data_IF_927983749032
#
_entry.id   IF_927983749032
#
_cell.length_a   1.000
_cell.length_b   1.000
_cell.length_c   1.000
_cell.angle_alpha   90.00
_cell.angle_beta   90.00
_cell.angle_gamma   90.00
#
_symmetry.space_group_name_H-M   'P 1'
#
loop_
_entity.id
_entity.type
_entity.pdbx_description
1 polymer ?
#
# COMPACT_ATOMS: atom_id res chain seq x y z
N UNK A 1 -31.35 -0.42 3.55
CA UNK A 1 -30.27 -0.54 2.31
C UNK A 1 -29.16 0.54 3.01
N UNK A 2 -29.43 1.22 3.30
CA UNK A 2 -28.42 2.21 4.26
C UNK A 2 -27.12 1.40 4.89
N UNK A 3 -27.94 0.64 5.93
CA UNK A 3 -26.41 0.16 7.22
C UNK A 3 -25.42 -0.45 6.62
N UNK A 4 -25.86 -1.26 5.66
CA UNK A 4 -24.47 -1.67 4.44
C UNK A 4 -23.31 -1.28 4.28
N UNK A 5 -23.48 0.90 3.47
CA UNK A 5 -23.42 1.17 2.74
C UNK A 5 -22.63 2.52 4.07
N UNK A 6 -23.25 2.80 5.37
CA UNK A 6 -22.30 3.20 6.48
C UNK A 6 -20.82 2.21 6.77
N UNK A 7 -21.29 0.40 7.19
CA UNK A 7 -20.78 -0.36 7.33
C UNK A 7 -19.32 -0.27 6.66
N UNK A 8 -19.53 -0.22 5.08
CA UNK A 8 -18.46 -0.13 4.58
C UNK A 8 -17.36 1.16 4.64
N UNK A 9 -18.00 2.13 4.69
CA UNK A 9 -16.97 3.40 4.84
C UNK A 9 -16.51 3.45 6.04
N UNK A 10 -17.52 3.10 7.16
CA UNK A 10 -16.55 3.19 8.74
C UNK A 10 -15.87 2.38 8.80
N UNK A 11 -15.47 1.10 8.32
CA UNK A 11 -14.30 0.04 8.23
C UNK A 11 -13.44 0.55 7.70
N UNK A 12 -13.24 1.44 6.15
CA UNK A 12 -12.50 2.00 5.62
C UNK A 12 -11.86 3.15 6.48
N UNK A 13 -12.86 4.49 7.18
CA UNK A 13 -12.15 5.71 8.46
C UNK A 13 -11.39 4.50 9.62
N UNK A 14 -11.86 3.42 9.96
CA UNK A 14 -11.33 2.73 10.83
C UNK A 14 -9.76 2.60 10.68
N UNK A 15 -9.56 1.39 9.42
CA UNK A 15 -8.91 0.93 8.99
C UNK A 15 -7.75 2.09 8.20
N UNK A 16 -7.95 3.19 8.09
CA UNK A 16 -7.34 4.18 7.98
C UNK A 16 -6.45 4.85 9.15
N UNK A 17 -7.52 5.13 9.95
CA UNK A 17 -7.16 5.33 11.17
C UNK A 17 -6.12 5.12 11.72
N UNK A 18 -6.56 3.40 12.05
CA UNK A 18 -5.35 2.02 12.28
C UNK A 18 -3.90 2.34 11.98
N UNK A 19 -3.52 2.53 10.55
CA UNK A 19 -2.90 3.11 10.03
C UNK A 19 -2.30 4.10 10.28
N UNK A 20 -2.39 5.25 10.53
CA UNK A 20 -1.94 6.56 10.87
C UNK A 20 -1.99 7.00 12.47
N UNK A 21 -2.28 5.66 13.13
CA UNK A 21 -1.99 5.43 14.31
C UNK A 21 -0.54 5.04 14.55
N UNK A 22 -0.17 4.11 13.84
CA UNK A 22 1.41 3.19 13.93
C UNK A 22 2.28 3.93 12.85
N UNK A 23 2.13 5.23 11.76
CA UNK A 23 3.25 5.77 11.12
C UNK A 23 2.35 7.44 11.24
N UNK A 24 3.39 8.05 11.30
CA UNK A 24 3.05 9.18 10.96
C UNK A 24 2.98 9.84 9.04
N UNK A 25 1.75 9.89 8.62
CA UNK A 25 1.62 10.78 7.12
C UNK A 25 2.46 11.30 6.78
N UNK A 26 2.90 12.36 7.27
CA UNK A 26 3.85 13.49 6.94
C UNK A 26 4.82 12.95 6.21
N UNK A 27 6.15 11.80 7.24
CA UNK A 27 6.94 11.07 6.97
C UNK A 27 6.72 10.68 5.99
N UNK A 28 5.82 9.87 5.98
CA UNK A 28 6.05 9.42 4.22
C UNK A 28 5.32 9.94 3.25
N UNK A 29 5.19 11.18 3.33
CA UNK A 29 5.19 12.31 2.25
C UNK A 29 6.37 12.72 2.25
N UNK A 30 7.07 13.32 3.00
CA UNK A 30 8.53 13.46 3.22
C UNK A 30 9.41 13.15 2.61
N UNK A 31 9.50 11.76 2.99
CA UNK A 31 9.77 10.42 1.94
C UNK A 31 9.86 9.96 0.52
N UNK A 32 8.01 10.65 0.08
CA UNK A 32 7.57 10.79 -0.80
C UNK A 32 8.55 12.06 -2.11
N UNK A 33 9.56 12.79 -1.43
CA UNK A 33 10.11 14.02 -1.57
C UNK A 33 8.73 15.17 -2.21
N UNK A 34 8.10 15.25 -1.32
CA UNK A 34 6.97 16.52 -1.23
C UNK A 34 7.68 17.42 -0.96
N UNK A 35 8.97 17.84 0.04
CA UNK A 35 9.86 19.35 -0.03
C UNK A 35 11.14 18.93 -0.66
N UNK A 36 11.09 17.92 -0.96
CA UNK A 36 12.44 17.65 -1.79
C UNK A 36 13.44 16.23 -1.76
N UNK A 37 14.85 16.63 -2.19
CA UNK A 37 15.28 15.28 -2.36
C UNK A 37 16.32 15.33 -0.67
N UNK A 38 16.29 16.54 -0.21
CA UNK A 38 17.03 16.15 1.03
C UNK A 38 16.38 15.94 2.37
N UNK A 39 15.16 16.32 2.71
CA UNK A 39 13.97 15.82 3.30
C UNK A 39 13.90 14.30 3.30
N UNK A 40 13.64 13.93 2.02
CA UNK A 40 13.51 12.46 1.80
C UNK A 40 14.69 12.11 2.65
N UNK A 41 16.27 12.23 2.03
CA UNK A 41 16.97 11.61 3.31
C UNK A 41 16.80 11.96 4.60
N UNK A 42 16.77 13.15 4.97
CA UNK A 42 16.40 13.01 6.22
C UNK A 42 15.71 11.92 7.43
N UNK A 43 14.76 11.36 6.47
CA UNK A 43 13.48 10.98 7.29
C UNK A 43 13.87 9.56 7.10
N UNK A 44 14.66 9.09 6.16
CA UNK A 44 15.50 7.37 5.88
C UNK A 44 15.77 6.96 6.92
N UNK A 45 16.68 7.03 7.84
CA UNK A 45 16.75 6.58 9.05
C UNK A 45 15.93 6.28 9.76
N UNK A 46 14.94 7.35 10.33
CA UNK A 46 13.80 6.83 11.38
C UNK A 46 12.58 5.49 10.44
N UNK A 47 12.29 6.03 9.07
CA UNK A 47 11.51 5.21 8.15
C UNK A 47 11.89 3.84 8.28
N UNK A 48 13.56 3.73 8.16
CA UNK A 48 14.47 2.42 8.30
C UNK A 48 13.80 1.36 9.18
N UNK A 49 14.18 2.72 10.56
CA UNK A 49 13.70 1.86 12.03
C UNK A 49 12.19 1.00 12.19
N UNK A 50 11.70 2.23 11.27
CA UNK A 50 10.22 1.66 11.61
C UNK A 50 9.77 0.87 10.83
N UNK A 51 10.38 0.59 9.62
CA UNK A 51 10.22 -0.44 8.44
C UNK A 51 10.61 -2.12 9.70
N UNK A 52 11.27 -1.87 10.76
CA UNK A 52 11.61 -3.14 10.97
C UNK A 52 11.04 -3.39 12.91
N UNK A 53 10.45 -2.62 12.55
CA UNK A 53 9.12 -2.42 13.73
C UNK A 53 7.94 -3.30 13.91
N UNK A 54 7.15 -3.92 14.92
CA UNK A 54 5.81 -4.45 14.98
C UNK A 54 4.93 -3.29 14.15
N UNK A 55 5.07 -1.77 14.60
CA UNK A 55 4.11 -0.98 13.91
C UNK A 55 3.91 -0.47 12.38
N UNK A 56 5.07 -0.70 11.80
CA UNK A 56 5.23 -1.25 10.42
C UNK A 56 4.36 -1.96 10.01
N UNK A 57 4.15 -3.11 10.54
CA UNK A 57 3.38 -4.22 9.80
C UNK A 57 1.76 -4.09 10.25
N UNK A 58 1.81 -3.52 11.58
CA UNK A 58 0.05 -3.33 11.82
C UNK A 58 0.15 -2.06 10.43
N UNK A 59 0.46 -1.06 10.55
CA UNK A 59 0.62 0.02 9.77
C UNK A 59 0.21 -0.41 8.03
N UNK A 60 0.67 -1.08 7.64
CA UNK A 60 1.25 -2.45 6.73
C UNK A 60 -0.59 -2.78 6.17
N UNK A 61 -0.73 -3.21 7.85
CA UNK A 61 -1.95 -4.47 7.18
C UNK A 61 -3.37 -3.62 7.30
N UNK A 62 -3.28 -2.47 7.95
CA UNK A 62 -4.42 -1.40 8.08
C UNK A 62 -4.51 -0.86 6.85
N UNK A 63 -3.25 -0.64 5.69
CA UNK A 63 -3.44 -0.30 4.31
C UNK A 63 -3.92 -1.18 3.35
N UNK A 64 -3.38 -2.35 3.85
CA UNK A 64 -4.09 -3.59 2.68
C UNK A 64 -5.61 -3.65 3.23
N UNK A 65 -5.91 -3.23 4.02
CA UNK A 65 -7.67 -3.12 4.80
C UNK A 65 -8.31 -2.16 3.63
N UNK A 66 -7.57 -1.10 4.22
CA UNK A 66 -8.10 0.52 2.82
C UNK A 66 -8.53 -0.03 1.36
N UNK A 67 -7.25 -0.97 0.75
CA UNK A 67 -7.62 -1.32 -0.15
C UNK A 67 -8.83 -2.61 -0.33
N UNK A 68 -8.83 -3.15 0.31
CA UNK A 68 -10.09 -4.31 0.83
C UNK A 68 -11.55 -3.75 1.00
N UNK A 69 -11.65 -2.52 1.72
CA UNK A 69 -12.82 -1.85 1.97
C UNK A 69 -13.28 -0.93 0.77
N UNK A 70 -11.96 -0.61 0.12
CA UNK A 70 -12.61 0.73 -0.96
C UNK A 70 -13.40 -0.57 -2.04
N UNK A 71 -12.74 -1.78 -2.38
CA UNK A 71 -13.22 -2.91 -3.51
C UNK A 71 -14.51 -2.77 -3.03
N UNK A 72 -14.87 -3.30 -1.69
CA UNK A 72 -16.12 -3.84 -0.76
C UNK A 72 -17.40 -2.63 -0.63
N UNK A 73 -16.85 -1.09 -1.23
CA UNK A 73 -18.02 0.02 -0.81
C UNK A 73 -19.25 -0.19 -1.68
N UNK A 74 -20.39 0.07 -1.56
CA UNK A 74 -20.75 0.27 -2.76
C UNK A 74 -21.26 1.58 -3.69
N UNK A 75 -21.17 1.55 -4.80
CA UNK A 75 -21.14 2.50 -5.57
C UNK A 75 -21.84 4.00 -4.98
N UNK A 76 -23.15 3.76 -4.86
CA UNK A 76 -23.66 4.79 -3.83
C UNK A 76 -23.51 5.18 -2.44
N UNK A 77 -22.64 4.92 -1.66
CA UNK A 77 -21.70 5.52 -0.93
C UNK A 77 -20.37 5.63 -0.64
N UNK A 78 -19.38 5.50 -2.20
CA UNK A 78 -19.09 6.02 -2.96
C UNK A 78 -18.55 7.72 -2.60
N UNK A 79 -17.27 7.80 -2.06
CA UNK A 79 -17.27 9.59 -1.88
C UNK A 79 -15.94 9.80 -2.06
N UNK A 80 -15.34 11.22 -2.67
CA UNK A 80 -14.07 11.36 -2.95
C UNK A 80 -12.95 10.64 -1.86
N UNK A 81 -13.32 11.07 -0.50
CA UNK A 81 -12.90 11.04 0.78
C UNK A 81 -12.35 9.53 0.58
N UNK A 82 -12.89 8.33 -0.17
CA UNK A 82 -12.24 7.01 0.07
C UNK A 82 -10.79 6.77 -1.60
N UNK A 83 -10.73 7.71 -2.19
CA UNK A 83 -9.98 8.02 -3.03
C UNK A 83 -8.37 8.59 -2.61
N UNK A 84 -9.05 9.29 -1.33
CA UNK A 84 -7.76 9.80 -0.49
C UNK A 84 -7.03 8.59 0.44
N UNK A 85 -7.81 8.15 0.82
CA UNK A 85 -7.60 7.17 1.66
C UNK A 85 -7.31 5.98 0.53
N UNK A 86 -7.26 5.66 0.00
CA UNK A 86 -6.72 4.58 -1.06
C UNK A 86 -5.36 5.38 -1.30
N UNK A 87 -5.53 6.60 -1.71
CA UNK A 87 -3.67 7.17 -2.04
C UNK A 87 -3.00 7.20 -0.75
N UNK A 88 -3.39 7.80 0.63
CA UNK A 88 -2.74 7.18 2.11
C UNK A 88 -2.14 6.12 2.03
N UNK A 89 -3.10 5.02 1.96
CA UNK A 89 -2.71 3.29 2.26
C UNK A 89 -1.79 2.82 0.97
N UNK A 90 -1.79 3.35 -0.15
CA UNK A 90 -0.99 2.86 -1.54
C UNK A 90 0.50 3.74 -1.08
N UNK A 91 0.37 4.65 -0.48
CA UNK A 91 1.99 5.39 -0.56
C UNK A 91 2.50 4.42 0.64
N UNK A 92 1.91 4.34 2.15
CA UNK A 92 2.39 3.64 3.18
C UNK A 92 2.65 2.30 2.53
N UNK A 93 2.28 1.07 1.73
CA UNK A 93 2.20 0.03 1.12
C UNK A 93 3.28 0.18 0.25
N UNK A 94 3.82 1.20 -0.44
CA UNK A 94 4.95 1.62 -1.45
C UNK A 94 5.80 1.86 -0.83
N UNK A 95 5.99 2.94 0.08
CA UNK A 95 7.18 2.56 0.93
C UNK A 95 7.44 2.42 1.58
N UNK A 96 6.53 1.33 2.31
CA UNK A 96 7.18 -0.03 3.19
C UNK A 96 7.84 -1.18 2.33
N UNK A 97 7.38 -1.34 0.67
CA UNK A 97 8.06 -2.25 -0.18
C UNK A 97 9.41 -1.51 -0.72
N UNK A 98 9.92 -0.52 -1.11
CA UNK A 98 10.63 0.42 -1.28
C UNK A 98 11.82 0.34 -0.15
N UNK A 99 11.84 0.21 1.15
CA UNK A 99 12.59 0.22 1.86
C UNK A 99 12.47 -0.98 2.27
N UNK A 100 12.09 -2.31 2.25
CA UNK A 100 12.06 -3.60 2.53
C UNK A 100 13.06 -4.34 0.99
N UNK A 101 12.56 -3.78 -0.27
CA UNK A 101 13.86 -3.98 -1.07
C UNK A 101 15.32 -3.64 -1.33
N UNK A 102 15.34 -2.42 -0.23
CA UNK A 102 16.33 -1.61 -0.09
C UNK A 102 17.24 -2.02 1.02
N UNK A 103 16.70 -2.91 1.91
CA UNK A 103 17.31 -3.93 3.13
C UNK A 103 17.77 -5.28 2.50
N UNK A 104 16.59 -5.49 1.79
CA UNK A 104 17.61 -7.09 1.23
C UNK A 104 18.18 -7.20 0.30
N UNK A 105 18.80 -5.81 -0.57
CA UNK A 105 19.92 -5.93 -1.50
C UNK A 105 21.25 -5.30 -0.87
N UNK A 106 20.70 -4.91 0.47
CA UNK A 106 22.05 -4.96 1.66
C UNK A 106 22.60 -5.54 2.00
N UNK A 107 21.77 -6.65 2.41
CA UNK A 107 22.28 -7.89 3.13
C UNK A 107 23.05 -8.86 2.32
N UNK A 108 24.32 -8.43 2.00
CA UNK A 108 25.21 -9.33 1.32
C UNK A 108 25.65 -10.84 1.77
N UNK A 109 25.16 -11.18 2.75
CA UNK A 109 25.15 -12.67 2.93
C UNK A 109 24.25 -14.19 2.16
N UNK A 110 24.70 -15.00 1.27
CA UNK A 110 23.81 -16.13 1.04
C UNK A 110 23.01 -16.56 2.50
N UNK A 111 21.69 -15.81 2.70
CA UNK A 111 20.82 -16.51 3.38
C UNK A 111 20.70 -18.18 3.24
N UNK A 112 20.18 -18.92 3.60
CA UNK A 112 20.16 -20.36 3.31
C UNK A 112 18.77 -20.49 3.05
N UNK A 113 18.51 -21.32 1.61
CA UNK A 113 17.15 -21.56 1.20
C UNK A 113 16.26 -22.14 2.27
N UNK A 114 15.30 -21.44 2.86
CA UNK A 114 14.39 -21.94 3.52
C UNK A 114 12.79 -21.73 2.67
N UNK A 115 12.60 -23.50 2.77
CA UNK A 115 11.89 -23.59 1.30
C UNK A 115 10.51 -23.22 1.78
N UNK A 116 9.86 -22.37 2.91
CA UNK A 116 8.77 -21.46 3.27
C UNK A 116 8.85 -20.20 3.81
N UNK A 117 9.10 -19.21 3.02
CA UNK A 117 8.56 -18.17 3.20
C UNK A 117 7.33 -17.87 2.75
N UNK A 118 6.51 -18.41 3.72
CA UNK A 118 4.65 -17.81 3.65
C UNK A 118 4.45 -16.46 3.44
N UNK A 119 4.07 -16.68 1.99
CA UNK A 119 3.65 -15.13 1.11
C UNK A 119 2.16 -15.61 1.76
N UNK A 120 2.08 -13.97 2.29
CA UNK A 120 0.07 -13.39 2.89
C UNK A 120 -0.36 -12.08 2.26
N UNK A 121 -1.28 -12.62 1.99
CA UNK A 121 -2.61 -11.29 1.25
C UNK A 121 -2.53 -10.68 2.61
N UNK A 122 -2.15 -8.97 2.27
CA UNK A 122 -2.22 -7.71 3.46
C UNK A 122 -3.78 -7.41 3.20
N UNK A 123 -4.30 -7.15 1.88
CA UNK A 123 -6.05 -7.04 1.72
C UNK A 123 -6.97 -8.29 1.43
N UNK A 124 -6.63 -9.09 2.25
CA UNK A 124 -7.02 -10.65 2.24
C UNK A 124 -8.26 -10.67 3.75
N UNK A 125 -8.04 -11.74 4.02
CA UNK A 125 -8.56 -12.35 5.38
C UNK A 125 -7.45 -12.71 6.48
N UNK A 126 -7.88 -12.12 7.81
CA UNK A 126 -6.93 -12.24 8.76
C UNK A 126 -6.65 -13.86 8.85
N UNK A 127 -5.36 -14.25 8.54
CA UNK A 127 -5.27 -15.52 9.22
C UNK A 127 -4.04 -15.94 9.90
N UNK A 128 -3.73 -16.89 10.49
CA UNK A 128 -2.51 -17.44 11.17
C UNK A 128 -0.97 -16.29 10.85
N UNK A 129 -0.83 -16.72 9.22
CA UNK A 129 0.22 -16.33 8.96
C UNK A 129 -0.05 -14.54 8.54
N UNK A 130 -1.18 -14.55 8.53
CA UNK A 130 -0.88 -12.53 8.64
C UNK A 130 -0.68 -12.42 10.18
N UNK A 131 -1.16 -12.64 11.12
CA UNK A 131 -1.16 -12.56 13.14
C UNK A 131 0.76 -12.94 13.23
N UNK A 132 0.98 -13.78 12.42
CA UNK A 132 2.84 -14.19 12.95
C UNK A 132 3.55 -13.28 12.31
N UNK A 133 3.01 -12.83 11.16
CA UNK A 133 3.64 -12.00 10.24
C UNK A 133 3.77 -10.20 11.01
N UNK A 134 2.43 -10.35 11.30
CA UNK A 134 2.45 -9.04 12.19
C UNK A 134 3.03 -9.05 13.35
N UNK A 135 3.20 -10.47 14.34
CA UNK A 135 3.90 -10.31 15.17
C UNK A 135 5.30 -10.32 15.08
N UNK A 136 5.87 -11.16 14.75
CA UNK A 136 7.11 -11.66 14.30
C UNK A 136 7.98 -11.29 13.33
N UNK A 137 7.18 -10.61 12.45
CA UNK A 137 7.99 -10.28 10.83
C UNK A 137 8.05 -11.00 9.55
N UNK A 138 7.46 -12.68 10.32
CA UNK A 138 8.08 -13.67 9.16
C UNK A 138 7.01 -13.75 8.02
N UNK A 139 7.20 -13.79 6.67
CA UNK A 139 6.16 -13.93 5.86
C UNK A 139 6.67 -12.36 4.98
N UNK A 140 6.27 -12.55 3.33
CA UNK A 140 5.90 -11.95 2.53
C UNK A 140 4.64 -11.48 2.06
N UNK A 141 4.63 -9.76 2.38
CA UNK A 141 3.69 -9.38 2.33
C UNK A 141 3.16 -9.13 0.39
N UNK A 142 1.97 -9.44 0.23
CA UNK A 142 1.48 -9.41 -1.29
C UNK A 142 0.20 -8.64 -1.06
N UNK A 143 -0.07 -8.43 -1.83
CA UNK A 143 -1.56 -7.50 -2.42
C UNK A 143 -1.92 -8.18 -3.53
N UNK A 144 -3.29 -7.80 -4.09
CA UNK A 144 -4.23 -8.83 -4.85
C UNK A 144 -4.42 -7.60 -6.08
N UNK A 145 -3.96 -8.45 -7.48
CA UNK A 145 -4.00 -7.29 -8.70
C UNK A 145 -5.12 -7.36 -9.75
N UNK A 146 -5.88 -8.62 -9.39
CA UNK A 146 -7.66 -8.60 -9.46
C UNK A 146 -8.61 -8.30 -8.34
N UNK A 147 -9.97 -7.93 -8.67
CA UNK A 147 -10.66 -8.28 -7.75
C UNK A 147 -11.23 -10.01 -7.82
N UNK A 148 -11.10 -10.58 -6.11
CA UNK A 148 -11.95 -11.65 -6.11
C UNK A 148 -13.13 -12.00 -6.91
N UNK A 149 -13.21 -12.35 -7.71
CA UNK A 149 -14.05 -13.02 -8.79
C UNK A 149 -14.68 -14.15 -7.84
N UNK A 150 -16.04 -14.11 -7.18
CA UNK A 150 -16.44 -15.97 -6.80
C UNK A 150 -16.72 -16.32 -7.75
N UNK A 151 -16.05 -16.59 -9.34
CA UNK A 151 -15.99 -17.88 -10.00
C UNK A 151 -15.08 -18.78 -9.81
N UNK A 152 -15.85 -20.23 -9.58
CA UNK A 152 -14.62 -20.91 -9.15
C UNK A 152 -14.15 -21.37 -10.32
N UNK A 153 -13.65 -20.52 -11.15
CA UNK A 153 -12.52 -21.46 -12.20
C UNK A 153 -10.72 -20.84 -11.62
N UNK A 154 -10.25 -22.36 -11.64
CA UNK A 154 -9.23 -21.92 -10.82
C UNK A 154 -7.58 -21.57 -11.66
N UNK A 155 -7.95 -19.73 -12.11
CA UNK A 155 -7.22 -18.87 -12.27
C UNK A 155 -6.63 -18.93 -10.53
N UNK A 156 -4.95 -18.99 -10.78
CA UNK A 156 -3.91 -18.52 -9.36
C UNK A 156 -4.62 -16.89 -9.26
N UNK A 157 -4.79 -16.33 -7.88
CA UNK A 157 -5.01 -14.82 -7.61
C UNK A 157 -3.89 -14.34 -8.19
N UNK A 158 -3.85 -13.36 -9.16
CA UNK A 158 -2.65 -12.39 -9.51
C UNK A 158 -2.28 -11.57 -8.55
N UNK A 159 -1.30 -12.11 -7.62
CA UNK A 159 -0.56 -11.36 -6.50
C UNK A 159 0.55 -10.34 -6.86
N UNK A 160 0.64 -9.63 -6.22
CA UNK A 160 1.97 -8.77 -6.23
C UNK A 160 3.02 -8.41 -4.90
N UNK A 161 3.82 -8.54 -4.48
CA UNK A 161 5.10 -8.08 -4.00
C UNK A 161 4.78 -6.49 -3.59
N UNK A 162 4.73 -6.19 -2.47
CA UNK A 162 4.86 -4.88 -1.95
C UNK A 162 6.04 -4.50 -2.65
N UNK A 163 7.46 -4.94 -2.83
CA UNK A 163 8.66 -4.70 -2.88
C UNK A 163 8.46 -3.66 -4.77
N UNK A 164 7.41 -3.97 -5.39
CA UNK A 164 6.89 -3.50 -6.77
C UNK A 164 6.12 -2.15 -6.46
N UNK A 165 6.53 -1.22 -5.96
CA UNK A 165 6.11 -0.12 -5.49
C UNK A 165 5.36 0.62 -6.68
N UNK A 166 5.71 0.19 -7.93
CA UNK A 166 5.10 0.82 -9.20
C UNK A 166 3.53 -0.08 -9.24
N UNK A 167 3.66 -1.10 -8.90
CA UNK A 167 2.61 -2.39 -9.62
C UNK A 167 1.61 -1.92 -7.92
N UNK A 168 1.99 -1.35 -7.10
CA UNK A 168 1.47 -1.41 -5.99
C UNK A 168 0.22 -0.48 -5.90
N UNK A 169 0.77 0.78 -6.33
CA UNK A 169 -0.09 2.31 -7.17
C UNK A 169 -0.65 1.85 -8.12
N UNK A 170 -0.08 1.34 -9.44
CA UNK A 170 -1.56 1.22 -10.08
C UNK A 170 -2.78 0.43 -9.55
N UNK A 171 -2.46 -0.91 -8.77
CA UNK A 171 -3.87 -1.72 -8.32
C UNK A 171 -4.30 -0.50 -7.48
N UNK A 172 -3.75 0.26 -6.55
CA UNK A 172 -4.86 1.10 -6.23
C UNK A 172 -5.39 2.23 -7.11
N UNK A 173 -5.01 2.92 -8.27
CA UNK A 173 -5.42 3.60 -9.00
C UNK A 173 -6.45 3.15 -9.98
N UNK A 174 -6.53 1.32 -9.79
CA UNK A 174 -7.40 0.64 -10.70
C UNK A 174 -8.46 0.26 -10.16
N UNK A 175 -8.17 0.40 -8.84
CA UNK A 175 -9.50 0.41 -7.85
C UNK A 175 -10.20 1.48 -7.53
N UNK A 176 -9.59 2.78 -7.66
CA UNK A 176 -10.40 3.84 -7.56
C UNK A 176 -11.24 4.42 -8.65
N UNK A 177 -10.00 3.96 -9.98
CA UNK A 177 -10.98 4.36 -11.16
C UNK A 177 -12.10 3.66 -11.56
N UNK A 178 -11.93 1.99 -11.23
CA UNK A 178 -12.75 1.17 -11.37
C UNK A 178 -14.25 2.01 -10.68
N UNK A 179 -14.10 2.04 -9.33
CA UNK A 179 -15.12 2.23 -8.58
C UNK A 179 -15.51 3.67 -8.82
N UNK A 180 -15.58 4.82 -9.40
CA UNK A 180 -15.92 5.87 -9.91
C UNK A 180 -16.15 5.99 -10.92
N UNK A 181 -15.31 5.17 -12.08
CA UNK A 181 -16.53 4.56 -13.68
C UNK A 181 -17.72 4.09 -13.26
N UNK A 182 -17.86 3.49 -12.39
CA UNK A 182 -19.16 2.90 -12.12
C UNK A 182 -20.60 3.65 -11.40
N UNK A 183 -19.64 4.99 -10.87
CA UNK A 183 -20.77 5.80 -10.27
C UNK A 183 -20.98 6.56 -10.94
N UNK A 184 -19.80 7.26 -11.93
CA UNK A 184 -19.74 8.43 -12.34
C UNK A 184 -19.62 8.52 -14.07
N UNK A 185 -20.24 9.34 -15.34
CA UNK A 185 -19.57 8.67 -16.35
C UNK A 185 -18.34 9.77 -16.53
N UNK A 186 -18.60 10.88 -15.69
CA UNK A 186 -17.35 11.96 -15.48
C UNK A 186 -16.47 11.80 -14.85
N UNK A 187 -15.02 11.11 -14.48
CA UNK A 187 -13.92 11.19 -13.68
C UNK A 187 -13.88 12.51 -12.93
N UNK A 188 -14.12 12.52 -11.34
CA UNK A 188 -13.99 14.38 -10.90
C UNK A 188 -12.57 14.10 -10.88
N UNK A 189 -11.95 15.66 -11.09
CA UNK A 189 -10.78 16.59 -11.18
C UNK A 189 -9.96 16.19 -9.93
N UNK A 190 -10.66 16.05 -9.16
CA UNK A 190 -9.44 15.77 -7.95
C UNK A 190 -9.40 13.95 -7.81
N UNK A 191 -10.02 13.28 -8.39
CA UNK A 191 -9.71 11.80 -8.37
C UNK A 191 -8.80 11.84 -9.55
N UNK A 192 -8.95 12.22 -10.73
CA UNK A 192 -7.95 12.24 -11.36
C UNK A 192 -6.69 12.64 -11.30
N UNK A 193 -6.38 14.06 -10.47
CA UNK A 193 -5.38 14.84 -9.94
C UNK A 193 -4.77 13.61 -8.94
N UNK A 194 -4.83 12.71 -8.16
CA UNK A 194 -4.77 11.97 -6.89
C UNK A 194 -4.08 11.20 -7.62
N UNK A 195 -4.72 10.37 -8.91
CA UNK A 195 -4.21 8.72 -10.08
C UNK A 195 -3.04 9.45 -10.40
N UNK A 196 -3.00 10.96 -10.88
CA UNK A 196 -1.79 11.20 -11.50
C UNK A 196 -0.97 10.90 -11.00
N UNK A 197 -1.27 11.48 -9.60
CA UNK A 197 0.28 11.92 -8.23
C UNK A 197 0.93 10.68 -8.39
N UNK A 198 -0.34 9.36 -7.80
CA UNK A 198 -0.43 7.90 -7.40
C UNK A 198 0.62 7.57 -8.38
N UNK A 199 0.66 7.76 -9.78
CA UNK A 199 1.56 7.11 -11.50
C UNK A 199 2.89 7.95 -11.11
N UNK A 200 3.20 9.14 -11.09
CA UNK A 200 4.23 9.63 -10.46
C UNK A 200 5.19 9.18 -9.64
N UNK A 201 4.49 9.08 -8.37
CA UNK A 201 5.34 8.91 -7.03
C UNK A 201 5.67 7.13 -7.63
N UNK A 202 4.72 6.46 -8.30
CA UNK A 202 5.03 4.96 -8.56
C UNK A 202 5.98 4.38 -9.65
N UNK A 203 6.04 5.99 -10.95
CA UNK A 203 7.58 5.70 -11.44
C UNK A 203 8.95 6.15 -10.90
N UNK A 204 8.88 6.57 -9.51
CA UNK A 204 10.07 7.64 -9.27
C UNK A 204 10.95 5.93 -8.71
N UNK A 205 10.41 4.80 -8.49
CA UNK A 205 11.39 4.15 -7.92
C UNK A 205 12.04 3.13 -9.18
N UNK A 206 11.29 3.36 -10.10
CA UNK A 206 12.25 2.79 -11.55
C UNK A 206 13.21 3.77 -11.95
N UNK A 207 13.18 5.09 -11.50
CA UNK A 207 14.11 6.09 -11.75
C UNK A 207 15.17 6.25 -11.35
N UNK A 208 14.90 5.28 -9.81
CA UNK A 208 16.16 5.89 -8.48
C UNK A 208 16.17 6.95 -8.08
N UNK A 209 15.06 7.47 -8.20
CA UNK A 209 15.37 8.90 -7.59
C UNK A 209 14.45 9.30 -6.26
N UNK A 210 14.24 8.07 -5.51
CA UNK A 210 13.45 7.82 -4.19
C UNK A 210 15.02 8.11 -3.34
N UNK A 211 15.56 9.20 -3.01
CA UNK A 211 16.85 9.60 -2.32
C UNK A 211 18.24 9.27 -2.90
N UNK A 212 17.90 9.47 -4.09
CA UNK A 212 19.16 9.01 -5.18
C UNK A 212 20.27 9.58 -4.31
N UNK A 213 21.47 8.56 -4.33
CA UNK A 213 22.95 9.02 -3.35
C UNK A 213 24.03 9.08 -4.14
N UNK A 214 23.77 10.27 -5.28
CA UNK A 214 24.97 10.83 -5.95
C UNK A 214 24.71 12.05 -5.72
N UNK A 215 25.50 12.55 -4.58
CA UNK A 215 26.71 14.12 -4.27
C UNK A 215 28.26 13.15 -4.77
N UNK A 216 28.66 14.01 -5.37
CA UNK A 216 29.76 13.11 -5.90
C UNK A 216 30.89 14.45 -4.51
N UNK A 217 31.83 13.70 -4.18
CA UNK A 217 32.87 14.27 -3.17
C UNK A 217 33.34 15.31 -3.54
#
# INVERSE_FOLDING_TARGET
MGGFEEIAASNLLRELTGMHLYISFNQLELFAGQEGPEEALAVYPTLHTWFQSESSRHAVWNAGQVLRCMRAIPVGALHIFHAIACYHASLCLCIYGIISKRSTSQATSPEPTSPETSVLLVDGEETLSTRRWIQLGFGTPVISMSPTSSDMSAQPEETTALSSANITMNVAIEIIRKKFRELLDIEPRLVGNICRLMQTIGNMDQTGLFGSRDAPQ
#
